data_IF_461699733481
#
_entry.id   IF_461699733481
#
_cell.length_a   1.000
_cell.length_b   1.000
_cell.length_c   1.000
_cell.angle_alpha   90.00
_cell.angle_beta   90.00
_cell.angle_gamma   90.00
#
_symmetry.space_group_name_H-M   'P 1'
#
loop_
_entity.id
_entity.type
_entity.pdbx_description
1 polymer ?
#
# COMPACT_ATOMS: atom_id res chain seq x y z
N UNK A 1 -0.23 -3.89 5.66
CA UNK A 1 -0.19 -3.47 4.23
C UNK A 1 0.24 -5.02 3.45
N UNK A 2 1.30 -4.96 3.37
CA UNK A 2 2.35 -6.28 2.81
C UNK A 2 0.95 -7.48 2.45
N UNK A 3 0.52 -8.06 3.10
CA UNK A 3 -0.66 -9.00 3.03
C UNK A 3 -2.05 -8.53 2.17
N UNK A 4 -2.35 -7.23 2.25
CA UNK A 4 -3.27 -7.20 1.34
C UNK A 4 -2.98 -6.85 0.04
N UNK A 5 -1.93 -5.90 -0.28
CA UNK A 5 -0.97 -5.63 -1.32
C UNK A 5 -1.28 -7.65 -1.62
N UNK A 6 -0.57 -7.99 -1.90
CA UNK A 6 0.07 -9.59 -1.73
C UNK A 6 -1.79 -9.96 -2.24
N UNK A 7 -2.48 -10.48 -1.17
CA UNK A 7 -3.96 -10.77 -1.83
C UNK A 7 -4.59 -9.72 -2.66
N UNK A 8 -4.24 -8.99 -3.14
CA UNK A 8 -5.04 -8.16 -4.29
C UNK A 8 -4.14 -7.96 -5.22
N UNK A 9 -2.64 -8.54 -5.38
CA UNK A 9 -1.58 -9.19 -6.56
C UNK A 9 -1.90 -10.71 -6.78
N UNK A 10 -2.36 -11.20 -6.06
CA UNK A 10 -2.45 -12.63 -6.15
C UNK A 10 -4.16 -13.17 -7.16
N UNK A 11 -5.16 -12.42 -6.43
CA UNK A 11 -6.49 -12.62 -6.70
C UNK A 11 -6.32 -11.73 -8.40
N UNK A 12 -5.31 -10.69 -8.42
CA UNK A 12 -5.84 -9.97 -10.03
C UNK A 12 -4.51 -11.37 -11.03
N UNK A 13 -3.58 -11.98 -11.01
CA UNK A 13 -3.24 -13.22 -11.13
C UNK A 13 -4.32 -14.45 -11.44
N UNK A 14 -4.41 -14.72 -10.22
CA UNK A 14 -5.54 -15.62 -10.35
C UNK A 14 -6.84 -15.82 -11.40
N UNK A 15 -7.50 -14.41 -11.26
CA UNK A 15 -8.43 -13.76 -12.37
C UNK A 15 -7.69 -13.73 -13.59
N UNK A 16 -6.65 -13.37 -13.88
CA UNK A 16 -6.05 -13.81 -15.32
C UNK A 16 -5.00 -14.41 -15.88
N UNK A 17 -5.09 -15.39 -15.79
CA UNK A 17 -3.84 -16.38 -16.16
C UNK A 17 -3.38 -16.37 -17.22
N UNK A 18 -3.78 -15.58 -18.40
CA UNK A 18 -3.59 -14.69 -19.81
C UNK A 18 -2.42 -13.26 -18.78
N UNK A 19 -1.98 -13.47 -17.83
CA UNK A 19 -0.92 -12.74 -17.18
C UNK A 19 0.46 -13.31 -16.70
N UNK A 20 -0.06 -14.56 -16.24
CA UNK A 20 0.60 -15.47 -16.48
C UNK A 20 1.88 -15.73 -16.92
N UNK A 21 0.98 -16.41 -18.52
CA UNK A 21 1.31 -16.52 -19.53
C UNK A 21 2.41 -15.52 -20.31
N UNK A 22 1.92 -14.17 -20.47
CA UNK A 22 2.50 -13.17 -20.37
C UNK A 22 3.59 -12.73 -19.82
N UNK A 23 3.80 -13.17 -18.48
CA UNK A 23 5.13 -12.69 -17.62
C UNK A 23 5.76 -13.98 -17.41
N UNK A 24 5.63 -15.11 -18.18
CA UNK A 24 6.62 -16.17 -18.75
C UNK A 24 7.34 -16.08 -20.29
N UNK A 25 6.62 -15.53 -20.85
CA UNK A 25 6.98 -14.80 -22.12
C UNK A 25 7.88 -13.91 -22.31
N UNK A 26 7.94 -12.84 -21.21
CA UNK A 26 9.04 -11.88 -21.00
C UNK A 26 9.74 -12.40 -19.56
N UNK A 27 9.96 -13.34 -19.20
CA UNK A 27 10.76 -13.89 -17.99
C UNK A 27 12.01 -14.28 -18.83
N UNK A 28 13.18 -14.10 -18.64
CA UNK A 28 14.51 -15.07 -19.12
C UNK A 28 14.13 -15.85 -18.97
N UNK A 29 14.32 -17.57 -19.58
CA UNK A 29 14.36 -19.20 -19.40
C UNK A 29 14.97 -19.31 -18.08
N UNK A 30 15.59 -18.46 -17.10
CA UNK A 30 16.17 -18.87 -16.01
C UNK A 30 14.99 -18.75 -15.00
N UNK A 31 14.10 -17.73 -15.03
CA UNK A 31 13.44 -16.97 -14.40
C UNK A 31 12.18 -17.98 -14.42
N UNK A 32 11.39 -19.08 -13.37
CA UNK A 32 9.95 -19.54 -13.57
C UNK A 32 9.64 -18.49 -13.00
N UNK A 33 7.84 -18.32 -13.57
CA UNK A 33 7.09 -17.55 -13.27
C UNK A 33 6.51 -17.32 -11.49
N UNK A 34 6.61 -18.62 -10.95
CA UNK A 34 6.58 -19.26 -9.76
C UNK A 34 7.95 -18.35 -8.80
N UNK A 35 9.12 -18.73 -9.10
CA UNK A 35 10.16 -17.93 -8.54
C UNK A 35 10.09 -16.25 -8.37
N UNK A 36 9.41 -16.02 -9.90
CA UNK A 36 9.22 -14.69 -9.33
C UNK A 36 7.92 -14.23 -8.65
N UNK A 37 7.44 -14.76 -8.37
CA UNK A 37 6.11 -14.57 -7.66
C UNK A 37 6.97 -14.63 -6.20
N UNK A 38 7.47 -15.68 -6.21
CA UNK A 38 8.25 -16.32 -4.45
C UNK A 38 9.46 -14.93 -3.86
N UNK A 39 10.00 -13.94 -5.42
CA UNK A 39 11.10 -13.36 -4.86
C UNK A 39 9.94 -11.83 -4.80
N UNK A 40 8.96 -11.49 -5.57
CA UNK A 40 7.92 -10.28 -4.93
C UNK A 40 6.96 -10.81 -3.09
N UNK A 41 7.10 -11.90 -2.86
CA UNK A 41 6.34 -11.95 -1.73
C UNK A 41 7.76 -11.75 -0.81
N UNK A 42 9.01 -12.05 -0.87
CA UNK A 42 9.72 -12.11 -0.26
C UNK A 42 10.48 -10.74 0.09
N UNK A 43 10.49 -10.05 -1.22
CA UNK A 43 10.67 -8.31 -1.50
C UNK A 43 10.11 -7.60 -0.48
N UNK A 44 8.43 -7.85 -0.99
CA UNK A 44 7.42 -6.51 -0.53
C UNK A 44 7.22 -6.32 0.89
N UNK A 45 7.31 -7.57 1.61
CA UNK A 45 7.41 -7.12 3.30
C UNK A 45 8.25 -6.25 3.81
N UNK A 46 9.57 -6.36 3.84
CA UNK A 46 10.81 -5.15 4.05
C UNK A 46 10.08 -4.05 3.07
N UNK A 47 9.71 -4.17 1.83
CA UNK A 47 9.19 -2.92 1.81
C UNK A 47 8.65 -1.78 2.07
N UNK A 48 7.46 -2.58 2.31
CA UNK A 48 6.04 -2.25 3.28
C UNK A 48 7.08 -1.67 4.56
N UNK A 49 7.78 -1.94 5.26
CA UNK A 49 8.76 -2.44 6.35
C UNK A 49 8.93 -0.92 6.56
N UNK A 50 10.35 -0.21 5.47
CA UNK A 50 10.98 0.60 4.85
C UNK A 50 10.12 1.74 5.07
N UNK A 51 8.37 1.30 4.42
CA UNK A 51 7.59 2.58 3.95
C UNK A 51 6.81 3.46 5.05
N UNK A 52 6.61 2.14 6.46
CA UNK A 52 6.15 2.67 7.38
C UNK A 52 7.53 2.56 8.65
N UNK A 53 8.42 2.99 8.54
CA UNK A 53 9.51 3.59 9.14
C UNK A 53 9.55 4.82 8.52
N UNK A 54 9.81 5.02 6.72
CA UNK A 54 9.72 6.86 6.96
C UNK A 54 8.38 7.35 7.01
N UNK A 55 6.75 6.78 6.98
CA UNK A 55 5.69 7.32 7.63
C UNK A 55 5.57 7.42 8.92
N UNK A 56 6.16 6.67 9.69
CA UNK A 56 6.46 6.78 11.63
C UNK A 56 7.49 8.01 11.41
N UNK A 57 8.43 8.36 10.80
CA UNK A 57 9.63 9.48 10.79
C UNK A 57 8.84 11.38 10.67
N UNK A 58 7.76 10.74 9.51
CA UNK A 58 7.05 11.88 9.20
C UNK A 58 6.18 12.03 10.37
N UNK A 59 5.51 11.14 10.58
CA UNK A 59 4.38 11.31 11.97
C UNK A 59 5.33 11.89 12.81
N UNK A 60 6.55 11.74 13.20
CA UNK A 60 6.68 12.51 14.54
C UNK A 60 7.08 13.94 14.36
N UNK A 61 7.72 14.10 12.63
CA UNK A 61 8.09 15.47 12.53
C UNK A 61 7.23 16.28 12.41
N UNK A 62 5.69 15.53 12.37
CA UNK A 62 4.19 16.54 11.96
C UNK A 62 4.23 16.59 13.59
N UNK A 63 4.21 16.13 14.16
CA UNK A 63 3.75 16.12 15.54
C UNK A 63 4.55 17.58 16.03
N UNK A 64 5.71 17.42 15.87
CA UNK A 64 6.14 18.68 16.47
C UNK A 64 5.97 19.70 16.06
N UNK A 65 6.13 19.86 14.61
CA UNK A 65 5.02 21.04 13.50
C UNK A 65 3.69 21.49 13.98
N UNK A 66 2.74 20.58 14.58
CA UNK A 66 1.00 20.48 14.21
C UNK A 66 1.11 19.27 15.28
N UNK A 67 0.94 20.46 16.84
CA UNK A 67 0.21 19.66 17.70
C UNK A 67 -1.24 18.61 18.00
N UNK A 68 -1.63 18.95 16.76
CA UNK A 68 -3.26 19.01 16.82
C UNK A 68 -3.76 17.97 16.18
N UNK A 69 -4.75 17.22 17.48
CA UNK A 69 -5.42 16.22 17.27
C UNK A 69 -6.73 16.41 16.65
N UNK A 70 -7.30 15.53 15.74
CA UNK A 70 -8.34 15.34 14.97
C UNK A 70 -8.78 14.57 13.95
N UNK A 71 -10.10 13.79 14.07
CA UNK A 71 -10.54 13.01 13.39
C UNK A 71 -11.01 11.93 13.98
N UNK A 72 -10.00 11.79 15.33
CA UNK A 72 -9.82 10.46 16.46
C UNK A 72 -8.52 10.09 16.16
N UNK A 73 -7.95 10.84 15.14
CA UNK A 73 -6.25 10.50 14.89
C UNK A 73 -5.62 11.53 16.57
N UNK A 74 -4.37 11.52 16.49
CA UNK A 74 -3.95 11.94 17.57
C UNK A 74 -3.02 13.39 16.85
N UNK A 75 -2.71 12.98 15.22
CA UNK A 75 -2.34 14.37 14.67
C UNK A 75 -2.87 14.46 13.55
N UNK A 76 -4.02 15.88 13.16
CA UNK A 76 -5.27 15.49 11.65
C UNK A 76 -4.35 15.39 10.62
N UNK A 77 -3.24 16.46 10.92
CA UNK A 77 -2.28 17.20 9.48
C UNK A 77 -1.95 15.98 8.80
N UNK A 78 -1.26 14.74 9.89
CA UNK A 78 -0.73 13.74 9.14
C UNK A 78 -1.79 12.63 8.72
N UNK A 79 -2.72 13.03 9.05
CA UNK A 79 -4.04 11.59 8.80
C UNK A 79 -4.48 12.08 7.61
N UNK A 80 -4.48 13.81 7.48
CA UNK A 80 -5.54 14.35 5.80
C UNK A 80 -4.37 14.08 5.15
N UNK A 81 -2.97 14.18 5.04
CA UNK A 81 -2.05 14.19 4.28
C UNK A 81 -1.82 12.45 3.77
N UNK A 82 -2.28 11.62 4.45
CA UNK A 82 -1.81 10.00 4.05
C UNK A 82 -3.39 9.86 3.73
N UNK A 83 -4.68 10.46 3.57
CA UNK A 83 -5.89 10.32 2.84
C UNK A 83 -5.51 11.08 1.71
N UNK A 84 -5.20 12.16 1.58
CA UNK A 84 -5.11 12.88 0.28
C UNK A 84 -3.82 12.00 -0.69
N UNK A 85 -2.90 11.51 -0.06
CA UNK A 85 -1.56 10.60 -0.83
C UNK A 85 -2.76 9.61 -1.00
N UNK A 86 -3.11 8.88 -0.23
CA UNK A 86 -4.31 7.42 -0.92
C UNK A 86 -4.82 7.25 -1.78
N UNK A 87 -5.31 8.80 -1.84
CA UNK A 87 -6.64 9.31 -3.27
C UNK A 87 -5.81 9.50 -4.52
N UNK A 88 -4.79 10.26 -4.47
CA UNK A 88 -4.00 10.46 -5.56
C UNK A 88 -3.53 9.38 -6.40
N UNK A 89 -2.98 8.35 -5.29
CA UNK A 89 -2.08 7.03 -5.72
C UNK A 89 -3.62 6.16 -6.19
N UNK A 90 -4.58 5.69 -5.53
CA UNK A 90 -5.60 5.15 -6.39
C UNK A 90 -6.15 5.71 -7.59
N UNK A 91 -6.64 7.14 -7.67
CA UNK A 91 -6.45 8.10 -8.96
C UNK A 91 -5.84 7.29 -9.77
N UNK A 92 -4.73 7.51 -9.58
CA UNK A 92 -3.27 7.20 -10.58
C UNK A 92 -3.35 5.80 -11.00
N UNK A 93 -3.63 4.69 -10.70
CA UNK A 93 -3.77 3.29 -10.30
C UNK A 93 -5.02 3.16 -11.65
N UNK A 94 -6.50 3.89 -11.33
CA UNK A 94 -7.19 3.72 -11.95
C UNK A 94 -6.73 4.24 -13.44
N UNK A 95 -6.59 5.49 -13.59
CA UNK A 95 -6.50 6.90 -14.61
C UNK A 95 -5.22 5.39 -15.96
N UNK A 96 -4.04 5.16 -15.38
CA UNK A 96 -3.34 4.40 -16.03
C UNK A 96 -3.56 2.92 -16.12
N UNK A 97 -3.92 2.48 -15.40
CA UNK A 97 -4.98 0.98 -15.73
C UNK A 97 -6.74 1.41 -15.64
N UNK A 98 -7.03 1.94 -16.91
CA UNK A 98 -8.83 1.45 -17.17
C UNK A 98 -9.33 -0.03 -16.54
N UNK A 99 -8.76 -0.73 -16.51
CA UNK A 99 -9.13 -2.05 -16.09
C UNK A 99 -8.97 -2.51 -14.85
N UNK A 100 -8.54 -1.88 -13.90
CA UNK A 100 -8.31 -2.15 -12.46
C UNK A 100 -9.59 -1.67 -11.71
N UNK A 101 -10.72 -2.78 -10.94
CA UNK A 101 -11.49 -2.67 -10.83
C UNK A 101 -11.93 -1.77 -9.49
N UNK A 102 -12.52 -0.70 -9.58
CA UNK A 102 -12.77 0.35 -9.14
C UNK A 102 -12.58 -0.38 -7.20
N UNK A 103 -13.61 -1.17 -7.00
CA UNK A 103 -13.73 -2.20 -5.67
C UNK A 103 -12.62 -2.51 -5.21
N UNK A 104 -11.29 -3.17 -6.34
CA UNK A 104 -10.11 -2.84 -5.66
C UNK A 104 -9.19 -2.32 -4.89
N UNK A 105 -9.60 -0.57 -6.10
CA UNK A 105 -8.89 0.39 -5.49
C UNK A 105 -9.23 0.68 -4.08
N UNK A 106 -10.16 1.07 -4.27
CA UNK A 106 -11.56 1.58 -2.55
C UNK A 106 -10.96 0.53 -1.61
N UNK A 107 -10.44 -0.90 -1.23
CA UNK A 107 -9.62 -1.88 -0.50
C UNK A 107 -8.37 -1.23 -0.32
N UNK A 108 -8.09 -1.30 -0.87
CA UNK A 108 -6.30 -0.91 -0.95
C UNK A 108 -6.36 0.59 -0.48
N UNK A 109 -6.92 1.61 -1.13
CA UNK A 109 -7.27 3.09 -0.41
C UNK A 109 -7.46 2.72 1.03
N UNK A 110 -8.41 2.35 1.14
CA UNK A 110 -9.06 2.48 2.90
C UNK A 110 -8.26 1.66 3.76
N UNK A 111 -7.82 0.71 3.35
CA UNK A 111 -7.12 -0.12 4.64
C UNK A 111 -5.53 0.79 4.88
N UNK A 112 -5.22 1.65 3.49
CA UNK A 112 -3.98 2.78 3.59
C UNK A 112 -4.23 3.73 4.60
N UNK A 113 -5.39 4.48 4.38
CA UNK A 113 -5.52 5.10 5.19
C UNK A 113 -6.14 4.92 6.43
N UNK A 114 -7.12 3.67 6.93
CA UNK A 114 -7.04 3.02 8.46
C UNK A 114 -5.46 2.76 9.16
N UNK A 115 -4.80 1.91 8.19
CA UNK A 115 -3.32 1.88 8.58
C UNK A 115 -2.71 2.75 9.47
N UNK A 116 -2.39 3.91 8.00
CA UNK A 116 -1.56 4.58 8.30
C UNK A 116 -1.68 6.06 9.07
N UNK A 117 -3.27 6.36 8.45
CA UNK A 117 -3.69 7.30 9.59
C UNK A 117 -4.70 7.65 10.47
N UNK A 118 -4.82 5.99 10.85
CA UNK A 118 -5.50 6.35 12.29
C UNK A 118 -4.55 4.94 13.24
N UNK A 119 -4.28 3.84 12.53
CA UNK A 119 -3.57 3.17 14.09
C UNK A 119 -1.83 3.54 13.88
N UNK A 120 -0.82 3.49 12.82
CA UNK A 120 0.07 4.51 12.90
C UNK A 120 0.46 5.76 14.43
N UNK A 121 -0.42 6.58 13.90
CA UNK A 121 -0.70 7.63 15.00
C UNK A 121 -0.89 7.17 16.65
N UNK A 122 -2.24 6.26 16.78
CA UNK A 122 -2.76 5.46 17.56
C UNK A 122 -1.40 4.84 18.44
N UNK A 123 -0.68 4.18 17.62
CA UNK A 123 0.23 3.32 18.50
C UNK A 123 1.49 4.27 18.49
N UNK A 124 1.65 5.72 17.87
CA UNK A 124 2.38 6.38 18.68
C UNK A 124 2.35 6.94 19.72
N UNK A 125 1.19 7.19 19.77
CA UNK A 125 0.90 7.78 21.55
C UNK A 125 0.16 7.29 22.30
N UNK A 126 0.50 5.60 22.24
CA UNK A 126 0.14 4.44 23.25
C UNK A 126 1.78 4.26 24.01
N UNK A 127 2.83 5.11 24.00
CA UNK A 127 4.31 5.19 24.32
C UNK A 127 4.27 5.79 25.51
#
# INVERSE_FOLDING_TARGET
MGIVFLGVVTYIISTHRDLYDRLAERLPPTLTPTIFMLIIVIILPPVWGLFGLVAGALYHLAEDLYPDGGLGSPNFTFTLAIIILSLILTSLVILIRRRVSWRLGLIVTGTLACIFGWLLPLLANLR
#
